data_IF_708673310259
#
_entry.id   IF_708673310259
#
_cell.length_a   1.000
_cell.length_b   1.000
_cell.length_c   1.000
_cell.angle_alpha   90.00
_cell.angle_beta   90.00
_cell.angle_gamma   90.00
#
_symmetry.space_group_name_H-M   'P 1'
#
loop_
_entity.id
_entity.type
_entity.pdbx_description
1 polymer ?
#
# COMPACT_ATOMS: atom_id res chain seq x y z
N UNK A 1 19.98 -0.32 13.79
CA UNK A 1 18.79 0.00 14.17
C UNK A 1 17.33 -0.67 13.68
N UNK A 2 17.19 -1.30 12.86
CA UNK A 2 15.95 -2.15 12.42
C UNK A 2 15.23 -3.10 13.82
N UNK A 3 15.58 -3.81 14.44
CA UNK A 3 15.29 -4.49 15.35
C UNK A 3 14.00 -3.83 16.70
N UNK A 4 14.91 -2.63 17.35
CA UNK A 4 14.27 -1.87 17.94
C UNK A 4 13.38 -0.84 17.56
N UNK A 5 12.90 -0.27 16.42
CA UNK A 5 11.74 0.39 15.47
C UNK A 5 10.97 -0.82 15.03
N UNK A 6 11.31 -2.04 15.08
CA UNK A 6 10.51 -3.10 14.71
C UNK A 6 9.49 -3.36 15.26
N UNK A 7 10.25 -3.57 16.92
CA UNK A 7 9.07 -3.82 18.20
C UNK A 7 8.24 -2.53 18.30
N UNK A 8 8.59 -1.75 18.55
CA UNK A 8 7.83 -0.78 18.51
C UNK A 8 6.73 -0.40 17.70
N UNK A 9 7.06 -0.35 16.06
CA UNK A 9 6.20 -0.52 15.06
C UNK A 9 4.91 -1.48 15.36
N UNK A 10 5.37 -2.99 15.87
CA UNK A 10 4.74 -4.04 16.05
C UNK A 10 3.77 -3.75 17.60
N UNK A 11 3.98 -2.84 18.22
CA UNK A 11 3.59 -3.26 19.47
C UNK A 11 2.13 -3.62 20.14
N UNK A 12 1.90 -4.14 20.94
CA UNK A 12 0.56 -4.29 21.06
C UNK A 12 -0.59 -3.44 21.75
N UNK A 13 0.16 -1.90 22.07
CA UNK A 13 -0.93 -0.51 21.79
C UNK A 13 -1.16 -0.20 20.58
N UNK A 14 0.28 -0.19 19.88
CA UNK A 14 -0.04 0.04 18.25
C UNK A 14 -1.47 -0.35 17.74
N UNK A 15 -1.12 -1.80 18.13
CA UNK A 15 -1.94 -3.19 17.61
C UNK A 15 -3.65 -2.94 17.65
N UNK A 16 -3.72 -2.43 19.17
CA UNK A 16 -5.05 -1.91 19.67
C UNK A 16 -5.95 -0.43 18.77
N UNK A 17 -5.04 0.50 18.54
CA UNK A 17 -5.19 1.85 17.96
C UNK A 17 -5.30 2.20 17.03
N UNK A 18 -4.59 0.85 15.99
CA UNK A 18 -4.16 1.19 14.88
C UNK A 18 -5.04 -0.62 13.96
N UNK A 19 -5.50 -0.96 14.36
CA UNK A 19 -5.84 -2.42 14.07
C UNK A 19 -5.44 -2.95 12.51
N UNK A 20 -4.80 -2.91 12.14
CA UNK A 20 -4.35 -3.76 10.59
C UNK A 20 -5.65 -4.50 10.17
N UNK A 21 -6.31 -5.58 10.21
CA UNK A 21 -7.45 -5.57 10.06
C UNK A 21 -8.55 -4.12 9.60
N UNK A 22 -9.34 -3.79 10.49
CA UNK A 22 -10.20 -2.47 10.63
C UNK A 22 -9.48 -1.61 9.17
N UNK A 23 -7.97 -1.45 9.48
CA UNK A 23 -7.79 -0.65 8.29
C UNK A 23 -7.93 -1.08 6.95
N UNK A 24 -7.05 -2.34 6.65
CA UNK A 24 -7.67 -2.95 5.58
C UNK A 24 -8.92 -3.49 4.68
N UNK A 25 -9.85 -3.26 5.63
CA UNK A 25 -11.15 -3.37 5.82
C UNK A 25 -11.90 -2.06 4.84
N UNK A 26 -10.81 -1.33 5.83
CA UNK A 26 -10.91 0.22 5.03
C UNK A 26 -11.08 0.23 3.36
N UNK A 27 -10.12 -0.39 3.14
CA UNK A 27 -9.56 -0.04 1.78
C UNK A 27 -10.21 -0.70 0.88
N UNK A 28 -10.77 -1.59 1.54
CA UNK A 28 -11.94 -2.77 0.59
C UNK A 28 -11.05 -3.76 -0.35
N UNK A 29 -10.34 -4.36 0.32
CA UNK A 29 -9.61 -5.69 -0.10
C UNK A 29 -10.49 -6.77 -0.40
N UNK A 30 -10.63 -7.73 -1.53
CA UNK A 30 -11.07 -8.56 -1.58
C UNK A 30 -10.43 -9.96 -1.98
N UNK A 31 -10.85 -11.09 -1.89
CA UNK A 31 -10.03 -12.69 -2.21
C UNK A 31 -10.25 -11.87 -3.69
N UNK A 32 -8.98 -12.98 -4.24
CA UNK A 32 -8.99 -12.76 -5.72
C UNK A 32 -7.94 -11.69 -6.17
N UNK A 33 -7.92 -10.33 -5.57
CA UNK A 33 -7.38 -9.38 -5.70
C UNK A 33 -6.02 -9.72 -6.08
N UNK A 34 -5.25 -8.74 -7.02
CA UNK A 34 -3.75 -8.15 -7.57
C UNK A 34 -3.51 -7.18 -6.65
N UNK A 35 -2.79 -7.55 -5.53
CA UNK A 35 -2.88 -6.12 -4.51
C UNK A 35 -1.14 -5.51 -4.80
N UNK A 36 -0.68 -4.36 -4.36
CA UNK A 36 0.82 -3.80 -4.30
C UNK A 36 0.57 -2.98 -3.07
N UNK A 37 1.28 -2.98 -2.27
CA UNK A 37 1.64 -2.58 -1.11
C UNK A 37 2.88 -2.15 -1.27
N UNK A 38 3.32 -0.53 -1.10
CA UNK A 38 4.01 0.24 -1.17
C UNK A 38 4.58 1.01 0.12
N UNK A 39 6.01 0.45 0.54
CA UNK A 39 7.00 0.82 1.89
C UNK A 39 6.04 0.10 3.15
N UNK A 40 6.28 -1.38 2.57
CA UNK A 40 6.15 -2.54 3.40
C UNK A 40 6.29 -2.53 5.36
N UNK A 41 7.98 -1.57 5.08
CA UNK A 41 8.17 -1.59 6.58
C UNK A 41 8.70 -3.08 7.29
N UNK A 42 7.69 -2.71 8.22
CA UNK A 42 7.72 -4.02 8.62
C UNK A 42 7.02 -5.40 8.91
N UNK A 43 6.61 -5.00 7.62
CA UNK A 43 5.39 -5.71 7.34
C UNK A 43 3.96 -6.01 8.02
N UNK A 44 3.74 -4.80 8.49
CA UNK A 44 2.55 -4.32 9.78
C UNK A 44 1.48 -4.60 8.75
N UNK A 45 1.10 -4.70 7.73
CA UNK A 45 0.05 -4.75 6.82
C UNK A 45 0.17 -5.52 5.98
N UNK A 46 1.11 -6.49 5.77
CA UNK A 46 1.19 -7.62 4.80
C UNK A 46 0.91 -8.75 4.79
N UNK A 47 1.03 -9.42 5.98
CA UNK A 47 0.55 -10.65 6.51
C UNK A 47 -1.16 -10.61 6.28
N UNK A 48 -1.66 -9.76 6.98
CA UNK A 48 -3.18 -9.75 7.24
C UNK A 48 -3.73 -9.45 6.09
N UNK A 49 -2.90 -8.17 4.51
CA UNK A 49 -3.34 -7.89 3.48
C UNK A 49 -3.15 -9.40 2.58
N UNK A 50 -2.31 -10.39 2.72
CA UNK A 50 -2.06 -11.76 2.60
C UNK A 50 -3.30 -12.41 2.32
N UNK A 51 -3.47 -12.77 3.45
CA UNK A 51 -4.40 -13.92 4.12
C UNK A 51 -5.77 -12.83 3.67
N UNK A 52 -5.99 -11.44 3.37
CA UNK A 52 -7.65 -11.34 3.22
C UNK A 52 -7.92 -11.64 1.95
N UNK A 53 -6.61 -11.61 0.68
CA UNK A 53 -6.52 -11.76 -1.05
C UNK A 53 -6.95 -12.73 -1.03
N UNK A 54 -6.26 -13.75 -0.20
CA UNK A 54 -6.55 -15.32 -0.22
C UNK A 54 -5.59 -15.76 -1.34
N UNK A 55 -6.02 -17.39 -1.48
CA UNK A 55 -4.39 -17.91 -2.25
C UNK A 55 -5.06 -17.48 -3.68
N UNK A 56 -5.95 -17.24 -3.91
CA UNK A 56 -6.68 -16.92 -5.81
C UNK A 56 -5.90 -15.81 -6.24
N UNK A 57 -5.74 -14.76 -5.26
CA UNK A 57 -5.02 -13.16 -5.39
C UNK A 57 -3.32 -13.33 -5.06
N UNK A 58 -3.12 -11.94 -5.76
CA UNK A 58 -1.93 -12.01 -5.08
C UNK A 58 -1.08 -10.69 -4.15
N UNK A 59 -0.37 -10.90 -3.53
CA UNK A 59 0.36 -9.33 -2.88
C UNK A 59 1.85 -9.48 -3.54
N UNK A 60 1.79 -8.25 -4.06
CA UNK A 60 3.30 -7.52 -4.61
C UNK A 60 4.00 -6.25 -3.51
N UNK A 61 4.55 -6.58 -2.59
CA UNK A 61 4.77 -5.62 -1.53
C UNK A 61 6.54 -5.28 -1.67
N UNK A 62 6.60 -3.82 -1.75
CA UNK A 62 7.48 -3.11 -1.84
C UNK A 62 8.18 -2.32 -0.79
N UNK A 63 9.63 -2.53 -0.65
CA UNK A 63 9.94 -0.88 0.15
C UNK A 63 11.31 -0.85 -0.81
N UNK A 64 11.85 0.73 -0.54
CA UNK A 64 13.41 1.05 -0.83
C UNK A 64 14.55 0.88 0.09
N UNK A 65 13.81 0.28 1.23
CA UNK A 65 14.84 -0.64 2.19
C UNK A 65 15.12 -2.34 1.99
N UNK A 66 16.67 -2.80 1.61
CA UNK A 66 16.51 -4.32 1.10
C UNK A 66 16.57 -4.81 2.91
N UNK A 67 17.02 -3.84 3.91
CA UNK A 67 16.74 -4.60 5.09
C UNK A 67 15.31 -4.98 5.54
N UNK A 68 14.37 -4.08 5.00
CA UNK A 68 12.87 -4.06 5.42
C UNK A 68 12.33 -5.08 4.32
N UNK A 69 12.69 -5.50 3.56
CA UNK A 69 12.71 -6.65 2.38
C UNK A 69 12.83 -8.03 3.04
N UNK A 70 13.86 -8.02 3.44
CA UNK A 70 14.52 -9.00 4.29
C UNK A 70 13.62 -9.27 5.71
N UNK A 71 13.66 -8.68 6.39
CA UNK A 71 12.97 -8.84 7.55
C UNK A 71 11.37 -9.88 7.18
N UNK A 72 10.56 -8.80 6.36
CA UNK A 72 9.56 -9.38 6.09
C UNK A 72 9.30 -10.37 5.36
N UNK A 73 9.84 -10.90 4.54
CA UNK A 73 10.48 -11.84 4.21
C UNK A 73 10.69 -12.88 5.11
N UNK A 74 11.09 -13.11 6.08
CA UNK A 74 11.48 -13.77 7.38
C UNK A 74 9.91 -14.03 7.77
N UNK A 75 9.42 -12.96 7.91
CA UNK A 75 7.58 -13.29 8.17
C UNK A 75 6.98 -14.06 7.25
N UNK A 76 6.80 -13.67 6.09
CA UNK A 76 6.22 -14.57 4.88
C UNK A 76 6.61 -16.13 4.94
N UNK A 77 8.18 -16.03 5.36
CA UNK A 77 8.20 -17.72 5.10
C UNK A 77 7.67 -18.55 6.17
N UNK A 78 8.09 -17.48 7.80
CA UNK A 78 7.47 -18.40 9.17
C UNK A 78 6.14 -18.49 8.45
N UNK A 79 4.97 -17.36 8.25
CA UNK A 79 3.78 -17.91 8.02
C UNK A 79 3.32 -19.04 7.10
N UNK A 80 3.76 -19.26 6.17
CA UNK A 80 3.36 -20.36 4.65
C UNK A 80 2.60 -19.70 3.89
N UNK A 81 2.32 -18.13 3.85
CA UNK A 81 1.45 -17.90 3.25
C UNK A 81 2.65 -17.72 1.67
N UNK A 82 1.76 -18.30 0.35
CA UNK A 82 2.32 -18.17 -0.59
C UNK A 82 2.12 -17.05 -1.60
N UNK A 83 1.35 -16.48 -1.77
CA UNK A 83 0.68 -15.71 -2.22
C UNK A 83 1.81 -13.94 -2.39
N UNK A 84 3.01 -13.99 -1.60
CA UNK A 84 2.91 -12.67 -1.24
C UNK A 84 4.48 -13.16 -1.92
N UNK A 85 4.60 -11.71 -2.72
CA UNK A 85 5.73 -11.44 -3.59
C UNK A 85 6.78 -10.07 -2.79
N UNK A 86 7.92 -10.36 -2.66
CA UNK A 86 8.32 -8.63 -2.43
C UNK A 86 9.57 -8.78 -2.78
N UNK A 87 9.72 -7.14 -3.01
CA UNK A 87 10.78 -6.48 -4.37
C UNK A 87 11.69 -5.14 -3.54
N UNK A 88 12.58 -4.66 -3.54
CA UNK A 88 13.26 -3.79 -3.74
C UNK A 88 12.96 -3.02 -4.71
N UNK A 89 12.45 -1.56 -4.29
CA UNK A 89 11.75 -0.79 -5.52
C UNK A 89 11.66 0.50 -5.00
N UNK A 90 11.88 1.51 -5.36
CA UNK A 90 11.55 3.18 -5.39
C UNK A 90 10.33 3.30 -5.80
N UNK A 91 9.75 3.64 -4.71
CA UNK A 91 8.12 3.99 -5.36
C UNK A 91 7.73 4.80 -6.77
N UNK A 92 8.56 5.83 -6.88
CA UNK A 92 8.44 6.69 -8.10
C UNK A 92 8.55 6.23 -9.19
N UNK A 93 9.03 4.66 -9.18
CA UNK A 93 9.47 4.54 -10.45
C UNK A 93 10.16 2.91 -9.82
N UNK A 94 8.81 1.84 -9.92
CA UNK A 94 8.46 0.71 -9.39
C UNK A 94 9.36 -0.39 -10.37
N UNK A 95 9.49 -0.19 -11.55
CA UNK A 95 9.63 -1.34 -12.26
C UNK A 95 8.52 -2.73 -12.62
N UNK A 96 7.36 -2.17 -12.22
CA UNK A 96 6.33 -2.98 -12.05
C UNK A 96 5.35 -2.75 -13.40
N UNK A 97 5.10 -3.77 -14.21
CA UNK A 97 4.16 -3.93 -15.17
C UNK A 97 3.02 -2.86 -14.64
N UNK A 98 2.41 -2.19 -16.22
CA UNK A 98 1.38 -1.25 -16.24
C UNK A 98 -0.10 -2.11 -15.86
N UNK A 99 -0.34 -1.64 -15.74
CA UNK A 99 -2.53 -2.03 -15.36
C UNK A 99 -2.31 -3.64 -14.85
N UNK A 100 -1.55 -3.68 -13.73
CA UNK A 100 -1.32 -5.13 -13.22
C UNK A 100 -2.11 -5.17 -12.21
N UNK A 101 -2.32 -4.30 -11.48
CA UNK A 101 -3.25 -4.17 -10.12
C UNK A 101 -4.55 -3.67 -9.68
N UNK A 102 -5.01 -4.24 -9.35
CA UNK A 102 -6.33 -3.94 -8.70
C UNK A 102 -6.96 -2.74 -7.83
N UNK A 103 -5.52 -2.76 -6.80
CA UNK A 103 -5.91 -2.18 -5.36
C UNK A 103 -4.15 -1.44 -5.37
N UNK A 104 -3.88 -0.38 -4.72
CA UNK A 104 -2.41 0.07 -4.28
C UNK A 104 -2.87 0.58 -3.06
N UNK A 105 -1.88 0.25 -2.30
CA UNK A 105 -1.92 0.59 -0.91
C UNK A 105 -1.02 1.76 -0.23
N UNK A 106 -1.07 2.68 -0.16
CA UNK A 106 -0.10 3.37 0.31
C UNK A 106 -0.31 3.71 1.75
N UNK A 107 -0.16 3.09 2.61
CA UNK A 107 -0.32 2.53 4.19
C UNK A 107 1.26 3.51 4.82
N UNK A 108 0.91 4.12 5.92
CA UNK A 108 1.75 4.91 6.70
C UNK A 108 2.98 5.31 5.72
N UNK A 109 3.30 6.08 4.53
CA UNK A 109 3.83 6.12 3.63
C UNK A 109 4.43 7.80 3.64
N UNK A 110 2.79 8.05 3.40
CA UNK A 110 2.57 9.63 3.19
C UNK A 110 1.87 10.51 4.09
N UNK A 111 2.54 11.68 4.32
CA UNK A 111 2.97 12.20 3.74
C UNK A 111 4.25 11.96 3.72
N UNK A 112 5.18 11.94 2.92
CA UNK A 112 6.98 11.98 3.55
C UNK A 112 7.61 12.98 2.21
N UNK A 113 8.60 13.66 2.95
CA UNK A 113 9.71 14.79 2.49
C UNK A 113 10.22 14.09 0.77
N UNK A 114 10.51 13.42 0.88
CA UNK A 114 11.38 11.83 0.13
C UNK A 114 10.87 11.78 -1.10
N UNK A 115 9.66 11.64 -1.09
CA UNK A 115 7.89 10.77 -1.38
C UNK A 115 7.55 12.08 -2.06
N UNK A 116 7.95 12.75 -3.08
CA UNK A 116 6.59 14.09 -3.50
C UNK A 116 5.63 13.45 -4.37
N UNK A 117 4.46 13.89 -4.14
CA UNK A 117 3.01 13.28 -4.84
C UNK A 117 2.96 13.22 -6.19
N UNK A 118 3.95 14.45 -7.17
CA UNK A 118 4.01 14.48 -8.25
C UNK A 118 5.09 13.77 -9.06
N UNK A 119 5.40 12.63 -8.45
CA UNK A 119 6.44 11.43 -8.97
C UNK A 119 5.74 10.44 -8.81
N UNK A 120 5.35 9.81 -7.49
CA UNK A 120 4.43 9.12 -7.24
C UNK A 120 3.31 8.87 -7.74
N UNK A 121 2.23 9.81 -7.77
CA UNK A 121 1.02 9.90 -8.19
C UNK A 121 0.84 9.27 -9.50
N UNK A 122 1.83 9.50 -10.50
CA UNK A 122 1.92 9.35 -12.14
C UNK A 122 2.10 7.69 -12.04
N UNK A 123 3.04 7.33 -11.17
CA UNK A 123 3.78 5.71 -11.16
C UNK A 123 2.39 4.85 -10.81
N UNK A 124 2.00 5.47 -9.60
CA UNK A 124 1.04 4.16 -9.00
C UNK A 124 -0.19 4.59 -9.72
N UNK A 125 -1.02 5.41 -10.78
CA UNK A 125 -1.62 5.14 -11.68
C UNK A 125 -0.91 4.24 -12.80
N UNK A 126 -0.13 4.54 -13.35
CA UNK A 126 0.20 3.50 -14.39
C UNK A 126 0.54 2.05 -13.97
N UNK A 127 0.64 1.54 -12.75
CA UNK A 127 0.38 0.32 -12.09
C UNK A 127 -0.85 -0.14 -11.93
N UNK A 128 -1.83 0.53 -11.58
CA UNK A 128 -2.82 0.62 -11.28
C UNK A 128 -4.23 -0.30 -12.68
N UNK A 129 -4.74 -0.79 -12.75
CA UNK A 129 -5.72 -0.92 -13.55
C UNK A 129 -6.50 -0.14 -14.34
N UNK A 130 -7.33 -0.13 -15.17
CA UNK A 130 -8.62 1.12 -15.50
C UNK A 130 -9.17 1.35 -14.38
N UNK A 131 -9.92 0.50 -13.42
CA UNK A 131 -10.91 0.34 -12.67
C UNK A 131 -9.93 0.24 -11.46
N UNK A 132 -8.92 0.31 -11.01
CA UNK A 132 -7.71 -0.08 -10.10
C UNK A 132 -7.98 1.31 -8.85
N UNK A 133 -7.96 0.79 -7.96
CA UNK A 133 -7.89 1.82 -6.50
C UNK A 133 -6.20 2.22 -5.78
N UNK A 134 -6.25 3.19 -5.41
CA UNK A 134 -5.29 3.88 -4.63
C UNK A 134 -5.96 4.08 -3.51
N UNK A 135 -5.33 3.43 -2.48
CA UNK A 135 -5.91 3.09 -0.92
C UNK A 135 -5.04 4.10 0.13
N UNK A 136 -5.17 5.06 0.33
CA UNK A 136 -4.03 5.84 1.43
C UNK A 136 -4.85 5.60 2.91
N UNK A 137 -4.23 5.34 3.62
CA UNK A 137 -3.78 5.69 5.05
C UNK A 137 -2.86 6.26 5.51
N UNK A 138 -2.77 7.61 5.98
CA UNK A 138 -1.53 8.92 5.53
C UNK A 138 -0.98 8.77 7.19
N UNK A 139 0.23 8.96 7.61
CA UNK A 139 1.07 8.71 8.21
C UNK A 139 0.36 10.12 9.78
N UNK A 140 0.14 11.06 8.87
CA UNK A 140 -0.77 12.10 9.49
C UNK A 140 -2.11 11.88 9.43
N UNK A 141 -3.15 12.32 10.53
CA UNK A 141 -4.13 11.89 10.38
C UNK A 141 -5.44 12.78 9.59
N UNK A 142 -4.95 14.08 9.27
CA UNK A 142 -5.37 15.80 9.13
C UNK A 142 -4.55 15.58 7.57
N UNK A 143 -4.48 14.87 6.94
CA UNK A 143 -3.76 14.94 5.49
C UNK A 143 -4.40 15.46 4.82
N UNK A 144 -4.73 16.34 3.25
CA UNK A 144 -5.93 16.34 2.68
C UNK A 144 -6.03 15.55 1.26
N UNK A 145 -7.31 15.16 1.04
CA UNK A 145 -8.05 14.41 -0.24
C UNK A 145 -7.44 15.26 -1.29
N UNK A 146 -7.19 16.44 -1.38
CA UNK A 146 -7.00 17.19 -2.28
C UNK A 146 -5.85 17.00 -2.79
N UNK A 147 -4.49 17.10 -1.93
CA UNK A 147 -3.84 16.47 -2.11
C UNK A 147 -3.25 15.05 -3.57
N UNK A 148 -4.27 14.42 -3.52
CA UNK A 148 -4.34 13.14 -4.72
C UNK A 148 -5.23 13.94 -5.57
N UNK A 149 -6.29 14.69 -5.70
CA UNK A 149 -7.15 14.59 -7.03
C UNK A 149 -6.63 16.05 -7.48
N UNK A 150 -5.61 17.11 -6.97
CA UNK A 150 -5.33 17.77 -7.97
C UNK A 150 -5.14 17.75 -9.22
N UNK A 151 -4.02 16.61 -9.36
CA UNK A 151 -3.57 16.68 -10.35
C UNK A 151 -4.59 16.06 -11.50
N UNK A 152 -5.91 15.60 -11.80
CA UNK A 152 -7.07 15.10 -12.27
C UNK A 152 -6.44 13.63 -12.03
N UNK A 153 -5.50 12.46 -11.58
CA UNK A 153 -4.90 11.22 -12.11
C UNK A 153 -6.13 10.31 -11.28
N UNK A 154 -6.41 10.65 -10.32
CA UNK A 154 -7.45 10.51 -9.61
C UNK A 154 -8.35 10.91 -8.92
N UNK A 155 -9.45 10.29 -8.79
CA UNK A 155 -10.94 11.12 -8.32
C UNK A 155 -11.52 10.54 -6.72
N UNK A 156 -11.63 11.20 -5.66
CA UNK A 156 -12.12 10.57 -4.22
C UNK A 156 -13.13 10.12 -4.64
N UNK A 157 -13.07 8.79 -4.03
CA UNK A 157 -14.36 7.56 -3.68
C UNK A 157 -15.33 8.10 -2.56
N UNK A 158 -14.23 7.77 -1.54
CA UNK A 158 -14.49 8.06 -0.10
C UNK A 158 -13.55 7.40 0.68
N UNK A 159 -13.81 7.54 1.87
CA UNK A 159 -12.82 7.51 3.63
C UNK A 159 -13.67 6.38 4.01
N UNK A 160 -13.16 5.52 4.61
CA UNK A 160 -13.69 3.95 5.51
C UNK A 160 -12.72 3.87 6.54
N UNK A 161 -12.75 3.89 7.97
CA UNK A 161 -11.89 3.22 8.92
C UNK A 161 -10.42 4.35 8.40
N UNK A 162 -10.33 5.08 8.36
CA UNK A 162 -9.24 6.30 8.30
C UNK A 162 -8.76 5.93 6.80
N UNK A 163 -9.01 5.30 6.15
CA UNK A 163 -8.64 5.05 4.76
C UNK A 163 -9.19 6.09 3.76
N UNK A 164 -8.60 6.83 2.83
CA UNK A 164 -9.04 7.22 1.54
C UNK A 164 -8.57 5.98 0.27
N UNK A 165 -9.78 6.11 0.05
CA UNK A 165 -9.98 5.48 -1.91
C UNK A 165 -10.31 6.44 -3.06
N UNK A 166 -9.49 6.32 -3.70
CA UNK A 166 -9.54 6.73 -4.82
C UNK A 166 -9.49 5.99 -6.01
N UNK A 167 -10.12 6.25 -7.12
CA UNK A 167 -10.64 5.38 -8.29
C UNK A 167 -9.12 6.25 -9.04
N UNK A 168 -8.99 5.83 -10.21
CA UNK A 168 -8.63 6.08 -11.12
C UNK A 168 -9.10 6.51 -12.16
N UNK A 169 -8.79 7.78 -12.46
CA UNK A 169 -9.36 8.60 -13.76
C UNK A 169 -9.42 8.23 -15.05
N UNK A 170 -10.12 8.09 -16.35
CA UNK A 170 -10.33 8.17 -17.66
C UNK A 170 -8.84 8.84 -17.85
N UNK A 171 -7.95 8.33 -18.96
CA UNK A 171 -7.06 9.47 -19.89
C UNK A 171 -8.06 10.12 -20.16
N UNK A 172 -7.31 11.74 -20.15
CA UNK A 172 -8.00 12.67 -20.98
C UNK A 172 -7.73 12.40 -22.23
N UNK A 173 -8.55 12.49 -23.23
CA UNK A 173 -8.20 12.66 -24.21
C UNK A 173 -6.83 13.61 -24.53
N UNK A 174 -5.88 13.62 -25.47
CA UNK A 174 -5.54 14.93 -25.80
C UNK A 174 -5.75 15.95 -26.93
#
# INVERSE_FOLDING_TARGET
MAPIMARVLDSPPRRRLNDPERTLAGAGIRPGMQVLEIGCGTGYFTLSAARRIGATGGLCSTDISQQAIEFVRKKVDASGLQNVSLRVADAKATGLPDGAYDMVLLFGVVPAPMLPLSLLLPEMRRVLKPNGVLAVWPSIPLWMRSAFTKGGLFAFEGKVNGVMRFNKTAARPK
#
